data_IF_940530120613
#
_entry.id   IF_940530120613
#
_cell.length_a   1.000
_cell.length_b   1.000
_cell.length_c   1.000
_cell.angle_alpha   90.00
_cell.angle_beta   90.00
_cell.angle_gamma   90.00
#
_symmetry.space_group_name_H-M   'P 1'
#
loop_
_entity.id
_entity.type
_entity.pdbx_description
1 polymer ?
#
# COMPACT_ATOMS: atom_id res chain seq x y z
N UNK A 1 7.48 1.03 15.05
CA UNK A 1 7.97 2.24 15.72
C UNK A 1 8.09 2.30 17.05
N UNK A 2 9.35 2.43 17.84
CA UNK A 2 9.98 2.54 19.10
C UNK A 2 9.84 3.78 19.86
N UNK A 3 8.83 4.06 20.69
CA UNK A 3 8.93 5.26 21.24
C UNK A 3 9.13 5.01 23.04
N UNK A 4 10.53 4.94 23.49
CA UNK A 4 11.24 4.99 24.65
C UNK A 4 10.92 3.42 24.72
N UNK A 5 10.60 2.48 25.68
CA UNK A 5 10.98 1.27 25.82
C UNK A 5 10.02 0.33 25.30
N UNK A 6 8.57 0.62 24.29
CA UNK A 6 7.75 0.37 23.93
C UNK A 6 7.79 0.44 22.33
N UNK A 7 7.81 -0.88 21.87
CA UNK A 7 7.44 -0.67 20.37
C UNK A 7 5.57 -1.10 19.64
N UNK A 8 5.57 -0.26 18.81
CA UNK A 8 4.25 -0.08 18.09
C UNK A 8 4.51 -0.85 17.18
N UNK A 9 2.95 -1.12 17.17
CA UNK A 9 2.45 -1.78 15.89
C UNK A 9 1.65 -1.01 14.90
N UNK A 10 1.00 0.16 15.54
CA UNK A 10 0.66 1.07 15.13
C UNK A 10 0.40 2.38 15.39
N UNK A 11 0.44 3.53 15.47
CA UNK A 11 0.23 4.84 16.26
C UNK A 11 -0.27 4.73 17.29
N UNK A 12 -1.44 4.18 17.69
CA UNK A 12 -2.09 3.93 18.86
C UNK A 12 -1.83 2.74 19.36
N UNK A 13 -1.78 1.55 18.43
CA UNK A 13 -1.55 0.16 19.13
C UNK A 13 0.05 -0.08 19.24
N UNK A 14 0.22 -1.00 20.59
CA UNK A 14 1.53 -1.25 21.05
C UNK A 14 1.54 -2.84 20.85
N UNK A 15 2.53 -3.44 20.20
CA UNK A 15 2.40 -5.26 20.37
C UNK A 15 1.59 -5.90 21.71
N UNK A 16 2.65 -5.09 22.34
CA UNK A 16 2.08 -5.86 23.92
C UNK A 16 0.70 -5.75 24.14
N UNK A 17 -0.23 -4.83 23.70
CA UNK A 17 -1.75 -4.46 24.16
C UNK A 17 -2.48 -5.42 23.28
N UNK A 18 -2.23 -5.39 21.38
CA UNK A 18 -2.90 -6.61 20.66
C UNK A 18 -3.38 -7.96 21.00
N UNK A 19 -4.57 -7.63 21.54
CA UNK A 19 -5.24 -9.14 21.12
C UNK A 19 -5.35 -9.60 19.63
N UNK A 20 -4.66 -10.48 19.42
CA UNK A 20 -4.78 -11.50 18.21
C UNK A 20 -5.76 -12.28 18.09
N UNK A 21 -6.71 -12.70 19.25
CA UNK A 21 -7.87 -13.54 18.33
C UNK A 21 -8.72 -12.15 18.76
N UNK A 22 -9.19 -11.44 18.94
CA UNK A 22 -10.08 -10.30 19.13
C UNK A 22 -10.40 -9.45 17.53
N UNK A 23 -10.97 -10.10 16.74
CA UNK A 23 -11.62 -9.79 15.74
C UNK A 23 -11.65 -7.85 15.45
N UNK A 24 -12.00 -7.47 16.58
CA UNK A 24 -12.50 -5.97 16.53
C UNK A 24 -11.15 -5.78 16.56
N UNK A 25 -10.76 -5.82 17.42
CA UNK A 25 -9.59 -5.04 18.25
C UNK A 25 -8.57 -5.14 16.59
N UNK A 26 -8.30 -6.49 16.44
CA UNK A 26 -7.64 -6.54 15.37
C UNK A 26 -7.62 -5.56 14.23
N UNK A 27 -8.70 -5.87 13.56
CA UNK A 27 -9.17 -4.97 12.52
C UNK A 27 -9.11 -3.35 12.78
N UNK A 28 -9.33 -2.88 14.01
CA UNK A 28 -8.88 -1.50 14.70
C UNK A 28 -7.87 -1.33 14.39
N UNK A 29 -6.80 -1.72 15.35
CA UNK A 29 -5.61 -1.75 14.87
C UNK A 29 -4.82 -1.78 13.57
N UNK A 30 -5.47 -2.21 12.62
CA UNK A 30 -4.84 -2.76 11.06
C UNK A 30 -5.16 -0.87 10.64
N UNK A 31 -6.34 -0.46 10.74
CA UNK A 31 -6.86 -0.04 10.54
C UNK A 31 -5.97 1.62 10.25
N UNK A 32 -5.56 1.49 12.16
CA UNK A 32 -5.08 2.69 12.67
C UNK A 32 -3.47 2.61 11.95
N UNK A 33 -3.15 1.26 11.64
CA UNK A 33 -1.90 1.29 11.13
C UNK A 33 -1.50 1.87 9.95
N UNK A 34 -2.34 1.69 8.83
CA UNK A 34 -2.75 1.68 7.52
C UNK A 34 -2.70 3.17 7.23
N UNK A 35 -3.50 3.79 8.31
CA UNK A 35 -4.35 5.26 7.83
C UNK A 35 -3.14 6.20 8.58
N UNK A 36 -2.71 5.45 9.95
CA UNK A 36 -1.97 6.47 10.58
C UNK A 36 -0.15 6.31 9.96
N UNK A 37 0.22 5.29 9.50
CA UNK A 37 1.38 5.19 8.86
C UNK A 37 1.80 5.29 7.63
N UNK A 38 0.30 5.58 6.81
CA UNK A 38 0.92 5.82 4.91
C UNK A 38 -0.48 6.70 4.83
N UNK A 39 -1.19 6.36 5.18
CA UNK A 39 -2.70 7.63 4.35
C UNK A 39 -3.04 8.68 4.42
N UNK A 40 -2.83 9.05 5.53
CA UNK A 40 -3.39 10.15 6.21
C UNK A 40 -1.66 10.96 5.69
N UNK A 41 -0.88 10.49 6.56
CA UNK A 41 0.25 11.78 5.96
C UNK A 41 0.29 11.72 4.88
N UNK A 42 0.19 10.66 3.84
CA UNK A 42 0.31 10.78 1.77
C UNK A 42 -0.99 11.83 1.69
N UNK A 43 -1.95 12.10 2.62
CA UNK A 43 -2.77 12.73 2.34
C UNK A 43 -2.56 14.40 2.78
N UNK A 44 -1.85 14.51 3.53
CA UNK A 44 -1.25 15.74 4.45
C UNK A 44 -0.22 16.37 2.94
N UNK A 45 1.21 15.17 2.72
CA UNK A 45 1.46 15.77 1.52
C UNK A 45 1.26 16.30 0.10
N UNK A 46 0.46 15.70 -0.21
CA UNK A 46 -0.90 16.00 -1.50
C UNK A 46 -1.62 17.46 -1.14
N UNK A 47 -1.88 17.86 0.31
CA UNK A 47 -2.32 19.00 0.31
C UNK A 47 -1.30 20.33 0.36
N UNK A 48 -0.27 19.96 0.46
CA UNK A 48 1.32 20.49 0.52
C UNK A 48 1.77 20.52 -0.51
N UNK A 49 1.26 19.82 -1.79
CA UNK A 49 1.49 20.03 -3.26
C UNK A 49 3.07 18.84 -3.05
N UNK A 50 3.45 17.91 -1.95
CA UNK A 50 4.58 17.21 -2.11
C UNK A 50 4.24 15.96 -2.86
N UNK A 51 3.92 16.27 -4.14
CA UNK A 51 3.70 14.90 -4.88
C UNK A 51 4.67 13.92 -4.59
N UNK A 52 6.18 13.63 -4.74
CA UNK A 52 6.98 13.07 -4.98
C UNK A 52 6.67 12.15 -3.61
N UNK A 53 7.01 13.20 -2.36
CA UNK A 53 6.74 12.28 -0.49
C UNK A 53 5.31 11.31 -0.62
N UNK A 54 4.36 12.24 -0.99
CA UNK A 54 2.67 11.56 -1.10
C UNK A 54 3.02 10.52 -2.08
N UNK A 55 3.50 9.95 -3.53
CA UNK A 55 3.56 9.10 -3.98
C UNK A 55 4.43 8.21 -3.51
N UNK A 56 5.65 8.28 -2.75
CA UNK A 56 6.61 7.34 -2.39
C UNK A 56 5.56 6.32 -1.36
N UNK A 57 4.81 7.20 -0.41
CA UNK A 57 4.04 6.62 0.64
C UNK A 57 2.84 5.75 -0.09
N UNK A 58 2.31 6.40 -1.09
CA UNK A 58 0.92 5.45 -1.65
C UNK A 58 1.87 4.33 -2.25
N UNK A 59 3.15 4.24 -2.56
CA UNK A 59 3.62 2.43 -2.83
C UNK A 59 3.93 1.96 -1.86
N UNK A 60 4.44 2.83 -0.79
CA UNK A 60 4.65 1.60 0.62
C UNK A 60 3.07 1.53 1.15
N UNK A 61 2.27 2.01 0.69
CA UNK A 61 0.67 1.50 1.42
C UNK A 61 0.45 0.28 0.67
N UNK A 62 0.91 0.40 -0.81
CA UNK A 62 0.09 -0.54 -1.80
C UNK A 62 1.01 -1.93 -1.33
N UNK A 63 2.17 -1.70 -1.19
CA UNK A 63 3.32 -2.71 -0.67
C UNK A 63 2.68 -3.56 0.51
N UNK A 64 2.28 -2.82 0.98
CA UNK A 64 1.99 -3.58 2.35
C UNK A 64 1.27 -4.15 2.31
N UNK A 65 -0.33 -3.21 1.89
CA UNK A 65 -1.71 -3.94 1.78
C UNK A 65 -1.49 -5.46 0.53
N UNK A 66 -0.55 -5.05 -0.69
CA UNK A 66 -0.43 -6.42 -1.55
C UNK A 66 -0.25 -7.27 -0.86
N UNK A 67 0.93 -7.50 0.23
CA UNK A 67 1.75 -8.25 0.79
C UNK A 67 0.95 -9.06 1.77
N UNK A 68 -0.36 -8.50 2.49
CA UNK A 68 -1.49 -9.04 3.34
C UNK A 68 -2.56 -9.41 2.47
N UNK A 69 -2.94 -8.87 1.65
CA UNK A 69 -4.69 -9.63 0.81
C UNK A 69 -3.94 -10.38 -0.01
N UNK A 70 -3.08 -10.35 -0.89
CA UNK A 70 -2.46 -11.64 -1.82
C UNK A 70 -2.09 -12.94 -1.16
N UNK A 71 -1.18 -12.75 -0.25
CA UNK A 71 -0.72 -14.11 0.18
C UNK A 71 0.44 -14.34 -0.71
N UNK A 72 0.87 -13.69 -1.79
CA UNK A 72 2.00 -14.55 -2.62
C UNK A 72 3.20 -13.66 -2.08
N UNK A 73 4.36 -14.68 -2.09
CA UNK A 73 5.50 -14.25 -1.72
C UNK A 73 6.73 -13.36 -2.53
N UNK A 74 6.13 -13.56 -4.00
CA UNK A 74 7.29 -12.90 -5.04
C UNK A 74 6.54 -10.93 -5.37
N UNK A 75 7.30 -10.20 -4.81
CA UNK A 75 6.70 -8.59 -4.43
C UNK A 75 6.15 -8.17 -5.37
N UNK A 76 7.19 -8.30 -7.55
CA UNK A 76 6.37 -8.16 -8.18
C UNK A 76 5.20 -8.89 -8.49
N UNK A 77 4.86 -9.73 -8.43
CA UNK A 77 3.67 -10.33 -8.68
C UNK A 77 2.27 -9.83 -7.62
N UNK A 78 2.80 -9.64 -6.46
CA UNK A 78 2.26 -9.61 -5.29
C UNK A 78 1.40 -7.96 -5.70
N UNK A 79 2.19 -7.47 -6.28
CA UNK A 79 2.34 -5.61 -6.08
C UNK A 79 1.48 -5.18 -7.56
N UNK A 80 1.87 -5.97 -8.58
CA UNK A 80 1.38 -6.37 -9.74
C UNK A 80 -0.35 -6.93 -9.72
N UNK A 81 -0.57 -7.47 -9.13
CA UNK A 81 -1.77 -8.38 -8.92
C UNK A 81 -2.76 -7.34 -8.05
N UNK A 82 -2.37 -6.77 -6.86
CA UNK A 82 -3.31 -6.14 -5.93
C UNK A 82 -3.28 -4.87 -6.78
N UNK A 83 -2.61 -4.35 -8.05
CA UNK A 83 -2.89 -3.28 -8.34
C UNK A 83 -4.23 -3.25 -9.56
N UNK A 84 -4.14 -4.94 -10.37
CA UNK A 84 -4.81 -4.80 -11.04
C UNK A 84 -6.37 -5.37 -10.38
N UNK A 85 -6.56 -5.82 -9.48
CA UNK A 85 -7.57 -6.60 -8.50
C UNK A 85 -7.88 -4.88 -8.42
N UNK A 86 -7.61 -4.20 -8.02
CA UNK A 86 -8.09 -2.79 -6.93
C UNK A 86 -8.45 -1.87 -7.71
N UNK A 87 -7.61 -1.26 -8.69
CA UNK A 87 -7.83 0.03 -9.49
C UNK A 87 -7.49 -0.41 -10.97
N UNK A 88 -8.55 0.08 -12.07
CA UNK A 88 -8.88 -0.18 -12.99
C UNK A 88 -7.71 -0.23 -13.84
N UNK A 89 -7.55 1.15 -13.61
CA UNK A 89 -6.21 1.68 -14.41
C UNK A 89 -5.23 1.04 -14.32
N UNK A 90 -4.56 0.24 -14.05
CA UNK A 90 -3.38 -0.45 -13.63
C UNK A 90 -4.08 -1.88 -14.30
N UNK A 91 -4.86 -1.86 -14.63
CA UNK A 91 -4.73 -3.13 -15.42
C UNK A 91 -5.66 -3.30 -16.77
N UNK A 92 -5.18 -1.90 -17.49
CA UNK A 92 -5.14 -1.32 -18.49
C UNK A 92 -3.62 -1.80 -19.56
N UNK A 93 -3.40 -2.56 -20.64
CA UNK A 93 -2.46 -2.46 -21.61
C UNK A 93 -1.50 -1.03 -21.59
N UNK A 94 -0.08 -1.44 -21.48
CA UNK A 94 0.80 -0.58 -21.29
C UNK A 94 1.06 -0.37 -22.97
N UNK A 95 0.91 0.99 -23.60
CA UNK A 95 0.93 1.61 -24.77
C UNK A 95 2.02 1.12 -25.34
N UNK A 96 3.00 1.50 -24.85
CA UNK A 96 4.76 1.46 -24.94
C UNK A 96 5.14 -0.15 -25.31
N UNK A 97 3.97 -1.00 -24.39
CA UNK A 97 4.35 -2.96 -24.47
C UNK A 97 3.10 -3.40 -24.63
N UNK A 98 2.57 -3.91 -25.56
CA UNK A 98 1.32 -4.62 -25.43
C UNK A 98 0.95 -5.75 -24.30
N UNK A 99 2.14 -6.47 -24.28
CA UNK A 99 2.51 -8.27 -23.56
C UNK A 99 2.72 -7.66 -21.59
N UNK A 100 2.26 -6.23 -21.08
CA UNK A 100 2.55 -5.91 -19.92
C UNK A 100 1.30 -4.70 -19.70
N UNK A 101 0.97 -4.87 -18.56
CA UNK A 101 -0.14 -3.87 -18.30
C UNK A 101 0.89 -2.80 -17.54
N UNK A 102 -0.39 -1.85 -17.26
CA UNK A 102 0.12 -0.39 -16.44
C UNK A 102 1.09 -0.66 -15.23
N UNK A 103 0.12 -1.63 -14.61
CA UNK A 103 0.78 -2.79 -13.06
C UNK A 103 2.28 -2.73 -13.18
N UNK A 104 2.26 -3.10 -14.40
CA UNK A 104 3.93 -4.07 -14.34
C UNK A 104 4.92 -2.39 -14.50
N UNK A 105 4.52 -1.68 -15.08
CA UNK A 105 5.30 -0.69 -15.58
C UNK A 105 5.42 -0.01 -14.68
N UNK A 106 4.47 0.74 -13.51
CA UNK A 106 4.17 1.20 -12.12
C UNK A 106 4.94 0.65 -10.83
N UNK A 107 4.97 -1.18 -10.94
CA UNK A 107 5.93 -1.76 -10.41
C UNK A 107 7.53 -1.61 -10.74
N UNK A 108 8.24 -1.72 -11.71
CA UNK A 108 9.23 -1.72 -12.70
C UNK A 108 9.78 -0.05 -12.53
N UNK A 109 9.04 0.87 -12.83
CA UNK A 109 9.60 2.18 -12.92
C UNK A 109 9.61 3.03 -11.94
N UNK A 110 8.49 2.76 -11.07
CA UNK A 110 7.96 3.79 -9.53
C UNK A 110 8.79 2.84 -8.68
N UNK A 111 8.11 1.79 -8.26
CA UNK A 111 8.46 1.14 -7.20
C UNK A 111 9.76 0.48 -7.00
N UNK A 112 10.22 0.01 -7.85
CA UNK A 112 11.43 -0.42 -8.05
C UNK A 112 12.40 0.65 -7.96
N UNK A 113 12.74 1.27 -9.10
CA UNK A 113 13.01 2.98 -8.95
C UNK A 113 13.17 3.55 -7.41
N UNK A 114 12.04 3.93 -7.03
CA UNK A 114 12.34 4.47 -5.63
C UNK A 114 12.85 3.95 -4.67
N UNK A 115 12.09 2.58 -4.66
CA UNK A 115 12.56 1.89 -3.35
C UNK A 115 14.52 0.96 -3.61
N UNK A 116 14.52 0.99 -4.95
CA UNK A 116 16.02 0.63 -4.81
C UNK A 116 17.17 1.68 -5.56
N UNK A 117 16.41 2.37 -6.18
CA UNK A 117 17.75 3.69 -7.13
C UNK A 117 17.36 4.59 -6.58
N UNK A 118 16.45 4.89 -5.82
CA UNK A 118 16.05 6.70 -4.77
C UNK A 118 15.61 7.56 -6.41
N UNK A 119 15.10 6.99 -7.13
CA UNK A 119 14.55 7.78 -8.20
C UNK A 119 13.62 6.79 -9.05
N UNK A 120 12.60 8.05 -9.84
CA UNK A 120 11.61 7.34 -10.59
C UNK A 120 12.13 6.55 -12.36
N UNK A 121 12.00 5.78 -13.10
CA UNK A 121 12.91 5.20 -14.09
C UNK A 121 12.20 5.97 -15.13
N UNK A 122 12.95 5.62 -16.73
CA UNK A 122 12.32 6.15 -17.55
C UNK A 122 11.45 7.63 -17.75
N UNK A 123 12.12 9.18 -17.07
CA UNK A 123 11.08 9.70 -16.88
C UNK A 123 10.14 9.83 -16.09
N UNK A 124 9.34 8.95 -15.75
CA UNK A 124 8.52 8.98 -14.98
C UNK A 124 8.07 9.76 -13.64
N UNK A 125 6.58 10.32 -13.77
CA UNK A 125 6.54 11.54 -13.31
C UNK A 125 5.07 11.10 -12.00
N UNK A 126 5.43 11.59 -11.10
CA UNK A 126 4.34 12.37 -10.12
C UNK A 126 3.72 14.11 -10.60
N UNK A 127 2.13 13.86 -11.01
CA UNK A 127 1.64 14.69 -11.33
C UNK A 127 0.38 15.45 -10.26
N UNK A 128 0.13 16.10 -9.86
CA UNK A 128 -1.29 16.17 -9.58
C UNK A 128 -2.14 17.48 -10.84
N UNK A 129 -1.53 17.51 -11.77
CA UNK A 129 -1.95 18.21 -12.96
C UNK A 129 -2.60 17.63 -13.78
N UNK A 130 -2.65 16.17 -13.96
CA UNK A 130 -3.42 15.65 -14.73
C UNK A 130 -4.25 14.91 -14.41
N UNK A 131 -5.90 15.28 -15.39
CA UNK A 131 -6.86 14.82 -14.86
C UNK A 131 -7.31 13.37 -14.64
N UNK A 132 -6.30 12.20 -14.97
CA UNK A 132 -6.42 11.07 -14.48
C UNK A 132 -5.53 10.40 -13.34
N UNK A 133 -5.97 9.35 -13.41
CA UNK A 133 -4.87 8.59 -12.42
C UNK A 133 -3.32 8.38 -13.05
N UNK A 134 -3.60 7.63 -14.24
CA UNK A 134 -2.27 7.61 -14.85
C UNK A 134 -2.71 8.51 -16.01
N UNK A 135 -1.82 8.75 -16.83
CA UNK A 135 -1.76 9.07 -18.21
C UNK A 135 -0.10 8.70 -19.00
N UNK A 136 0.10 7.84 -20.10
CA UNK A 136 1.15 7.97 -20.41
C UNK A 136 1.36 8.30 -21.72
N UNK A 137 1.82 9.47 -22.00
CA UNK A 137 2.14 10.68 -23.13
C UNK A 137 3.50 10.57 -23.54
N UNK A 138 3.75 10.61 -24.60
CA UNK A 138 5.24 10.69 -24.98
C UNK A 138 6.42 9.31 -24.23
N UNK A 139 5.95 7.82 -24.44
CA UNK A 139 6.22 6.96 -23.52
C UNK A 139 6.85 7.37 -22.12
N UNK A 140 6.09 8.30 -21.40
CA UNK A 140 6.51 8.50 -19.80
C UNK A 140 4.97 8.17 -19.49
N UNK A 141 5.44 7.76 -18.07
CA UNK A 141 3.94 7.56 -17.42
C UNK A 141 4.18 8.48 -16.38
N UNK A 142 2.82 9.33 -16.44
CA UNK A 142 2.53 10.47 -15.30
C UNK A 142 1.75 9.69 -14.63
N UNK A 143 1.64 9.68 -13.11
CA UNK A 143 0.96 9.59 -11.90
C UNK A 143 0.32 10.70 -10.92
N UNK A 144 -0.99 10.24 -11.33
CA UNK A 144 -1.33 11.47 -9.89
C UNK A 144 -1.39 10.56 -8.59
N UNK A 145 -0.54 11.56 -7.88
CA UNK A 145 -0.71 11.10 -6.23
C UNK A 145 -1.88 11.37 -5.59
N UNK A 146 -2.40 12.43 -5.67
CA UNK A 146 -3.60 12.54 -5.19
C UNK A 146 -5.11 11.69 -5.36
N UNK A 147 -5.12 11.26 -7.02
CA UNK A 147 -5.94 9.91 -7.32
C UNK A 147 -5.53 9.02 -6.91
N UNK A 148 -4.05 8.70 -6.93
CA UNK A 148 -3.78 7.15 -6.16
C UNK A 148 -4.12 7.18 -4.69
N UNK A 149 -4.10 7.90 -4.34
CA UNK A 149 -4.41 7.93 -2.72
C UNK A 149 -6.19 7.70 -2.49
N UNK A 150 -7.09 8.11 -3.26
CA UNK A 150 -8.00 8.28 -2.96
C UNK A 150 -8.47 6.83 -3.58
N UNK A 151 -7.76 6.35 -4.28
CA UNK A 151 -8.18 4.84 -4.78
C UNK A 151 -7.71 3.62 -3.79
N UNK A 152 -6.52 4.17 -3.30
CA UNK A 152 -6.15 3.26 -2.28
C UNK A 152 -7.14 2.79 -0.97
N UNK A 153 -7.33 4.59 -1.25
CA UNK A 153 -8.72 4.63 0.44
C UNK A 153 -9.68 3.55 0.40
N UNK A 154 -10.29 3.93 -1.16
CA UNK A 154 -11.47 3.53 -1.19
C UNK A 154 -11.06 1.68 -1.50
N UNK A 155 -10.41 1.37 -1.76
CA UNK A 155 -10.01 0.05 -1.78
C UNK A 155 -9.96 -0.94 -0.85
N UNK A 156 -8.97 -0.42 0.48
CA UNK A 156 -8.74 -0.06 1.96
C UNK A 156 -10.30 -0.28 2.62
N UNK A 157 -10.82 1.10 2.75
CA UNK A 157 -12.07 0.67 3.20
C UNK A 157 -13.51 -0.62 2.36
N UNK A 158 -13.52 -0.48 1.27
CA UNK A 158 -13.73 -1.68 1.01
C UNK A 158 -13.03 -3.06 1.87
N UNK A 159 -12.37 -3.44 1.40
CA UNK A 159 -11.12 -4.51 2.47
C UNK A 159 -11.26 -4.74 3.60
N UNK A 160 -11.75 -3.36 4.74
CA UNK A 160 -12.04 -3.26 6.05
C UNK A 160 -13.78 -4.02 6.01
N UNK A 161 -14.50 -3.75 5.26
CA UNK A 161 -15.82 -4.21 5.29
C UNK A 161 -15.57 -5.50 4.68
N UNK A 162 -15.23 -6.10 3.90
CA UNK A 162 -15.35 -7.77 4.17
C UNK A 162 -14.54 -8.21 5.28
N UNK A 163 -13.74 -7.84 6.03
CA UNK A 163 -13.04 -8.10 7.16
C UNK A 163 -13.74 -8.52 7.93
N UNK A 164 -14.84 -7.50 8.46
CA UNK A 164 -15.58 -7.23 9.48
C UNK A 164 -16.89 -8.24 8.81
N UNK A 165 -17.53 -8.69 7.32
CA UNK A 165 -18.47 -9.17 7.30
C UNK A 165 -18.36 -10.85 7.03
N UNK A 166 -16.69 -11.61 6.95
CA UNK A 166 -16.33 -12.27 6.16
C UNK A 166 -15.59 -12.93 6.87
N UNK A 167 -15.39 -14.17 8.11
CA UNK A 167 -14.83 -14.88 9.16
C UNK A 167 -13.77 -15.18 8.14
N UNK A 168 -14.07 -16.27 6.47
CA UNK A 168 -12.96 -17.09 6.13
C UNK A 168 -11.67 -16.02 5.38
N UNK A 169 -11.92 -14.95 5.36
CA UNK A 169 -11.39 -13.33 4.71
C UNK A 169 -10.32 -12.71 5.93
N UNK A 170 -10.91 -12.73 7.04
CA UNK A 170 -10.33 -12.93 8.52
C UNK A 170 -9.77 -13.56 9.08
N UNK A 171 -9.41 -14.50 8.88
CA UNK A 171 -8.64 -15.93 9.10
C UNK A 171 -7.57 -15.65 8.31
N UNK A 172 -8.04 -15.63 7.07
CA UNK A 172 -6.76 -15.23 6.17
C UNK A 172 -5.61 -14.09 6.60
N UNK A 173 -6.37 -13.01 6.99
CA UNK A 173 -5.82 -11.68 7.13
C UNK A 173 -5.18 -11.75 8.08
N UNK A 174 -5.34 -12.27 9.43
CA UNK A 174 -4.70 -12.80 10.47
C UNK A 174 -3.69 -13.00 10.50
N UNK A 175 -3.94 -14.74 9.53
CA UNK A 175 -2.66 -15.17 9.66
C UNK A 175 -1.79 -14.35 8.74
N UNK A 176 -1.98 -13.45 7.94
CA UNK A 176 -1.07 -13.24 7.30
C UNK A 176 -0.15 -11.87 7.99
N UNK A 177 -0.98 -11.40 8.92
CA UNK A 177 -0.45 -10.26 9.51
C UNK A 177 0.45 -10.99 10.66
N UNK A 178 -0.11 -12.04 11.61
CA UNK A 178 0.53 -12.98 12.20
C UNK A 178 2.14 -13.12 11.75
N UNK A 179 2.33 -13.80 10.63
CA UNK A 179 3.30 -14.35 9.93
C UNK A 179 4.21 -13.05 9.63
N UNK A 180 3.85 -11.64 9.22
CA UNK A 180 4.65 -10.60 8.71
C UNK A 180 5.17 -10.13 10.00
N UNK A 181 4.33 -10.22 11.51
CA UNK A 181 4.82 -9.49 12.24
C UNK A 181 5.36 -10.61 13.89
N UNK A 182 5.44 -11.64 13.78
CA UNK A 182 5.61 -12.60 14.47
C UNK A 182 7.18 -12.42 15.22
N UNK A 183 8.11 -11.56 14.67
CA UNK A 183 9.32 -11.30 15.09
C UNK A 183 9.37 -10.34 15.97
N UNK A 184 8.44 -9.25 15.50
CA UNK A 184 8.02 -7.92 16.17
C UNK A 184 7.44 -8.43 17.38
N UNK A 185 6.61 -9.18 17.25
CA UNK A 185 5.83 -9.94 18.62
C UNK A 185 6.48 -10.43 19.44
N UNK A 186 7.40 -11.12 19.11
CA UNK A 186 8.39 -11.90 19.86
C UNK A 186 9.64 -11.40 20.77
N UNK A 187 9.53 -9.78 20.25
CA UNK A 187 11.11 -8.92 20.26
C UNK A 187 9.72 -7.87 21.40
N UNK A 188 8.63 -7.83 21.13
CA UNK A 188 8.08 -6.93 22.20
C UNK A 188 7.22 -7.47 23.42
N UNK A 189 7.51 -9.12 23.60
CA UNK A 189 7.14 -9.90 24.55
C UNK A 189 8.52 -10.55 25.41
N UNK A 190 9.45 -9.78 25.05
CA UNK A 190 10.84 -9.33 26.30
C UNK A 190 11.07 -8.90 27.27
#
# INVERSE_FOLDING_TARGET
MKIRDKLYFSPKYKFTQLDWDNKKELIEAFKDRVKGFYLNPAKKLNEEKDSFAAGILCITAIDFLARIETGLDRVGKRFEKWLRDNIEEFDKQDPDCQSRTLAYRFYDEFRNGLVHEGRIKNAGQFSCEIKELVEVTESVMIVNPKKLLQAIEKTFDNYIGMLEKESSIFQIFKCALIRDFQKDVEYASR
#
